data_IF_405953154367
#
_entry.id   IF_405953154367
#
_cell.length_a   1.000
_cell.length_b   1.000
_cell.length_c   1.000
_cell.angle_alpha   90.00
_cell.angle_beta   90.00
_cell.angle_gamma   90.00
#
_symmetry.space_group_name_H-M   'P 1'
#
loop_
_entity.id
_entity.type
_entity.pdbx_description
1 polymer ?
#
# COMPACT_ATOMS: atom_id res chain seq x y z
N UNK A 1 4.14 -16.06 -20.96
CA UNK A 1 4.75 -15.86 -19.44
C UNK A 1 4.61 -14.50 -19.22
N UNK A 2 3.94 -14.29 -17.64
CA UNK A 2 3.89 -12.84 -17.55
C UNK A 2 5.00 -12.04 -17.04
N UNK A 3 4.86 -11.26 -17.00
CA UNK A 3 6.34 -10.20 -16.45
C UNK A 3 6.06 -9.92 -14.77
N UNK A 4 6.95 -9.75 -14.10
CA UNK A 4 6.73 -9.53 -12.68
C UNK A 4 5.58 -8.07 -12.94
N UNK A 5 4.91 -8.07 -11.65
CA UNK A 5 4.69 -6.54 -11.45
C UNK A 5 5.69 -5.47 -11.03
N UNK A 6 5.76 -4.75 -11.48
CA UNK A 6 6.22 -3.29 -10.79
C UNK A 6 6.48 -3.21 -9.08
N UNK A 7 7.37 -2.89 -8.56
CA UNK A 7 7.43 -2.56 -7.07
C UNK A 7 6.12 -2.32 -6.95
N UNK A 8 5.79 -0.65 -6.98
CA UNK A 8 4.55 0.34 -6.60
C UNK A 8 3.78 -0.52 -6.39
N UNK A 9 3.36 -1.31 -7.48
CA UNK A 9 2.10 -2.21 -8.04
C UNK A 9 2.00 -3.34 -7.38
N UNK A 10 3.13 -3.75 -6.70
CA UNK A 10 3.26 -5.11 -6.00
C UNK A 10 2.94 -4.42 -4.52
N UNK A 11 3.18 -3.34 -3.74
CA UNK A 11 2.64 -2.60 -2.87
C UNK A 11 1.69 -2.41 -2.72
N UNK A 12 1.14 -2.06 -3.88
CA UNK A 12 -0.19 -1.15 -4.40
C UNK A 12 -1.38 -2.85 -3.87
N UNK A 13 -1.05 -3.62 -4.65
CA UNK A 13 -1.79 -5.12 -4.90
C UNK A 13 -1.55 -5.69 -3.47
N UNK A 14 -0.73 -5.40 -2.93
CA UNK A 14 -0.64 -5.96 -1.23
C UNK A 14 -1.40 -5.43 -0.13
N UNK A 15 -1.57 -4.03 -0.39
CA UNK A 15 -2.48 -3.60 0.67
C UNK A 15 -4.18 -4.17 0.09
N UNK A 16 -4.24 -4.07 -1.17
CA UNK A 16 -5.76 -4.95 -1.50
C UNK A 16 -6.16 -6.53 -0.83
N UNK A 17 -4.96 -7.10 -1.08
CA UNK A 17 -4.68 -8.62 -0.29
C UNK A 17 -5.10 -8.62 0.57
N UNK A 18 -4.79 -7.50 1.77
CA UNK A 18 -4.68 -7.59 3.39
C UNK A 18 -6.08 -6.88 3.39
N UNK A 19 -6.75 -6.29 2.57
CA UNK A 19 -8.30 -5.89 2.69
C UNK A 19 -7.93 -4.46 3.34
N UNK A 20 -6.64 -3.67 3.28
CA UNK A 20 -6.44 -2.40 3.76
C UNK A 20 -6.97 -1.57 2.96
N UNK A 21 -8.20 -1.14 3.14
CA UNK A 21 -9.35 -0.78 2.80
C UNK A 21 -10.14 0.39 2.95
N UNK A 22 -9.69 0.12 4.68
CA UNK A 22 -10.60 1.47 5.73
C UNK A 22 -9.57 1.47 6.54
N UNK A 23 -9.57 2.69 7.28
CA UNK A 23 -9.11 2.95 8.85
C UNK A 23 -8.30 2.21 9.50
N UNK A 24 -9.49 1.79 9.79
CA UNK A 24 -9.36 0.46 10.77
C UNK A 24 -8.84 -1.21 10.24
N UNK A 25 -8.97 -1.08 8.73
CA UNK A 25 -8.00 -2.26 8.20
C UNK A 25 -6.71 -1.77 7.97
N UNK A 26 -6.40 -0.23 8.23
CA UNK A 26 -4.66 -0.03 7.67
C UNK A 26 -3.62 -1.26 8.39
N UNK A 27 -3.03 -0.86 7.21
CA UNK A 27 -1.45 -1.72 7.84
C UNK A 27 -0.05 -1.30 7.77
N UNK A 28 0.59 -1.51 9.16
CA UNK A 28 1.86 -0.60 9.01
C UNK A 28 2.70 -1.18 7.93
N UNK A 29 3.37 -0.17 7.54
CA UNK A 29 4.78 -0.15 6.44
C UNK A 29 5.57 -1.17 7.35
N UNK A 30 5.70 -1.11 7.63
CA UNK A 30 6.59 -2.25 8.71
C UNK A 30 6.24 -3.91 8.03
N UNK A 31 4.76 -4.12 8.10
CA UNK A 31 4.24 -5.13 7.93
C UNK A 31 4.45 -5.30 6.60
N UNK A 32 4.28 -4.20 5.96
CA UNK A 32 4.62 -4.35 4.36
C UNK A 32 6.15 -4.74 3.95
N UNK A 33 6.91 -4.08 4.40
CA UNK A 33 8.34 -4.45 4.38
C UNK A 33 8.60 -5.90 4.62
N UNK A 34 8.16 -6.35 5.97
CA UNK A 34 8.83 -7.56 6.14
C UNK A 34 7.88 -8.71 5.24
N UNK A 35 6.36 -8.25 4.51
CA UNK A 35 5.98 -9.10 3.52
C UNK A 35 6.67 -9.44 2.31
N UNK A 36 7.16 -8.11 2.10
CA UNK A 36 7.70 -7.75 0.25
C UNK A 36 8.94 -8.08 0.40
N UNK A 37 9.68 -8.03 1.68
CA UNK A 37 11.28 -8.08 1.66
C UNK A 37 12.26 -7.48 1.16
N UNK A 38 11.26 -5.92 1.42
CA UNK A 38 11.29 -4.58 1.19
C UNK A 38 12.35 -3.11 2.24
N UNK A 39 12.96 -2.85 2.02
CA UNK A 39 13.25 -1.44 2.70
C UNK A 39 12.46 -0.79 3.18
N UNK A 40 12.31 -0.43 4.57
CA UNK A 40 11.14 0.44 4.45
C UNK A 40 10.69 1.55 4.33
N UNK A 41 12.01 2.22 4.51
CA UNK A 41 12.60 3.50 3.82
C UNK A 41 11.57 3.23 1.80
N UNK A 42 12.04 2.66 1.53
CA UNK A 42 10.94 2.22 0.37
C UNK A 42 9.84 1.69 -0.05
N UNK A 43 9.27 0.94 0.62
CA UNK A 43 7.85 0.96 0.78
C UNK A 43 7.13 2.51 1.15
N UNK A 44 7.61 2.93 2.67
CA UNK A 44 7.09 4.37 3.01
C UNK A 44 6.95 5.37 1.56
N UNK A 45 8.73 5.20 0.74
CA UNK A 45 8.35 6.01 -0.31
C UNK A 45 7.67 6.30 -1.27
N UNK A 46 7.22 4.64 -1.55
CA UNK A 46 6.10 4.48 -2.47
C UNK A 46 5.11 4.71 -1.90
N UNK A 47 4.34 4.20 -1.40
CA UNK A 47 3.18 4.66 -0.36
C UNK A 47 2.90 6.13 -0.33
N UNK A 48 3.80 7.16 -0.14
CA UNK A 48 3.75 8.35 0.34
C UNK A 48 3.14 9.17 -1.27
N UNK A 49 3.77 8.52 -2.01
CA UNK A 49 3.59 9.21 -3.45
C UNK A 49 1.89 8.93 -3.87
N UNK A 50 1.84 7.39 -3.82
CA UNK A 50 0.17 7.25 -4.10
C UNK A 50 -0.71 7.78 -3.05
N UNK A 51 0.14 8.39 -2.14
CA UNK A 51 -0.73 9.26 -1.12
C UNK A 51 -1.20 10.63 -1.82
N UNK A 52 -0.48 10.90 -2.25
CA UNK A 52 0.06 12.21 -3.50
C UNK A 52 -0.66 12.30 -4.09
N UNK A 53 -1.02 11.07 -4.98
CA UNK A 53 -1.59 10.73 -5.95
C UNK A 53 -3.19 10.67 -5.65
N UNK A 54 -3.72 10.61 -4.29
CA UNK A 54 -4.58 10.41 -3.92
C UNK A 54 -5.50 8.76 -3.81
N UNK A 55 -4.23 7.48 -4.32
CA UNK A 55 -4.63 6.19 -3.74
C UNK A 55 -4.46 5.93 -2.78
N UNK A 56 -3.62 6.35 -1.54
CA UNK A 56 -4.04 6.08 -1.15
C UNK A 56 -3.85 6.98 0.63
N UNK A 57 -3.84 6.49 1.70
CA UNK A 57 -4.21 7.62 3.13
C UNK A 57 -3.19 7.11 3.82
N UNK A 58 -2.76 7.95 5.13
CA UNK A 58 -2.10 7.12 6.25
C UNK A 58 -2.57 8.11 7.37
N UNK A 59 -1.85 7.56 8.73
CA UNK A 59 -2.09 8.04 10.04
C UNK A 59 -1.06 7.48 10.86
N UNK A 60 -0.73 8.38 11.90
CA UNK A 60 0.40 7.31 12.88
C UNK A 60 -0.54 6.49 14.04
N UNK A 61 -0.31 5.71 14.14
CA UNK A 61 -1.37 4.97 15.50
C UNK A 61 -0.71 5.20 16.43
N UNK A 62 -1.38 4.45 17.54
CA UNK A 62 -0.75 5.03 18.61
C UNK A 62 -0.01 4.37 19.17
N UNK A 63 0.92 3.63 19.07
CA UNK A 63 2.52 3.67 18.95
C UNK A 63 3.54 4.28 18.04
N UNK A 64 2.41 5.30 17.52
CA UNK A 64 3.94 6.15 16.75
C UNK A 64 4.35 5.45 15.19
N UNK A 65 3.70 4.47 14.87
CA UNK A 65 3.29 3.56 13.80
C UNK A 65 2.86 4.27 12.38
N UNK A 66 3.51 4.08 11.40
CA UNK A 66 2.65 4.92 10.08
C UNK A 66 1.97 3.53 9.59
N UNK A 67 0.69 3.87 9.35
CA UNK A 67 -0.27 2.84 8.76
C UNK A 67 -0.72 3.22 7.57
N UNK A 68 -0.95 2.97 6.59
CA UNK A 68 -1.52 2.85 5.04
C UNK A 68 -3.22 2.13 4.80
N UNK A 69 -4.02 3.19 3.75
CA UNK A 69 -4.70 2.02 3.37
C UNK A 69 -5.30 2.74 2.00
N UNK A 70 -5.88 1.94 1.37
CA UNK A 70 -6.24 1.88 -0.32
C UNK A 70 -7.65 2.87 0.13
N UNK A 71 -7.54 4.12 -0.57
CA UNK A 71 -8.80 5.15 -1.02
C UNK A 71 -9.59 4.34 -1.84
N UNK A 72 -11.18 4.89 -2.09
CA UNK A 72 -11.79 4.43 -2.91
C UNK A 72 -11.41 4.34 -4.64
N UNK A 73 -10.20 5.49 -4.73
CA UNK A 73 -9.52 5.71 -6.56
C UNK A 73 -8.21 4.43 -6.31
N UNK A 74 -7.91 3.92 -4.91
CA UNK A 74 -6.94 2.92 -5.07
C UNK A 74 -7.15 1.88 -5.52
N UNK A 75 -8.77 1.56 -4.99
CA UNK A 75 -9.16 -0.08 -5.01
C UNK A 75 -9.20 0.22 -6.38
N UNK A 76 -10.16 1.24 -7.26
CA UNK A 76 -9.91 1.31 -8.53
C UNK A 76 -9.16 0.91 -9.50
N UNK A 77 -8.16 1.32 -9.10
CA UNK A 77 -7.00 1.66 -9.66
C UNK A 77 -6.00 0.21 -10.03
N UNK A 78 -6.51 -0.47 -8.57
CA UNK A 78 -5.71 -2.24 -8.45
C UNK A 78 -6.55 -2.71 -9.33
N UNK A 79 -7.89 -2.60 -9.88
CA UNK A 79 -9.03 -3.53 -10.18
C UNK A 79 -8.59 -3.19 -11.39
N UNK A 80 -8.07 -2.23 -11.99
CA UNK A 80 -7.78 -1.67 -13.61
C UNK A 80 -6.54 -2.67 -14.46
N UNK A 81 -5.52 -2.54 -13.22
CA UNK A 81 -4.29 -3.21 -13.19
C UNK A 81 -4.73 -4.66 -13.85
N UNK A 82 -5.26 -5.63 -13.05
CA UNK A 82 -5.31 -6.71 -12.73
C UNK A 82 -6.48 -7.24 -13.55
N UNK A 83 -7.82 -6.16 -14.34
CA UNK A 83 -8.89 -6.84 -14.94
C UNK A 83 -8.14 -6.79 -16.77
#
# INVERSE_FOLDING_TARGET
MSEPLPLSEKILQTLHNLCATAPDLARRSEELSQVLQIELNEVERILDDYKRQGFAESFIDNEGKKKYYLTGSGIIKICAIFT
#
